data_IF_884079932863
#
_entry.id   IF_884079932863
#
_cell.length_a   1.000
_cell.length_b   1.000
_cell.length_c   1.000
_cell.angle_alpha   90.00
_cell.angle_beta   90.00
_cell.angle_gamma   90.00
#
_symmetry.space_group_name_H-M   'P 1'
#
loop_
_entity.id
_entity.type
_entity.pdbx_description
1 polymer ?
#
# COMPACT_ATOMS: atom_id res chain seq x y z
N UNK A 1 8.57 7.75 -21.84
CA UNK A 1 7.30 7.73 -20.98
C UNK A 1 6.84 6.65 -20.78
N UNK A 2 6.52 5.47 -19.74
CA UNK A 2 5.95 4.59 -19.88
C UNK A 2 4.68 4.86 -19.93
N UNK A 3 3.43 4.15 -20.65
CA UNK A 3 1.97 4.30 -20.31
C UNK A 3 1.29 3.79 -18.57
N UNK A 4 1.06 4.46 -18.15
CA UNK A 4 0.30 4.31 -17.01
C UNK A 4 1.43 5.24 -16.03
N UNK A 5 2.57 6.21 -15.51
CA UNK A 5 3.75 6.48 -15.15
C UNK A 5 3.16 8.60 -15.11
N UNK A 6 2.67 8.44 -13.84
CA UNK A 6 2.48 10.20 -12.94
C UNK A 6 3.14 10.44 -11.87
N UNK A 7 3.40 11.00 -11.72
CA UNK A 7 3.70 11.75 -10.25
C UNK A 7 2.50 11.98 -9.39
N UNK A 8 2.01 11.44 -8.64
CA UNK A 8 0.74 11.67 -7.74
C UNK A 8 1.05 12.05 -6.57
N UNK A 9 0.72 12.87 -5.81
CA UNK A 9 0.26 13.83 -4.86
C UNK A 9 -0.13 13.02 -4.01
N UNK A 10 0.22 12.29 -2.74
CA UNK A 10 -0.63 11.52 -1.51
C UNK A 10 -0.38 12.47 -0.64
N UNK A 11 -1.51 12.43 0.41
CA UNK A 11 -1.69 12.85 1.77
C UNK A 11 -0.92 11.79 2.85
N UNK A 12 0.43 11.78 3.12
CA UNK A 12 0.78 10.92 3.92
C UNK A 12 1.06 11.46 5.46
N UNK A 13 1.22 10.78 6.24
CA UNK A 13 0.86 11.23 7.56
C UNK A 13 0.95 12.87 8.44
N UNK A 14 -0.07 12.93 9.20
CA UNK A 14 -0.40 14.60 10.00
C UNK A 14 -0.15 15.42 9.13
N UNK A 15 -0.57 15.77 8.01
CA UNK A 15 -0.51 16.65 6.88
C UNK A 15 0.70 17.12 6.27
N UNK A 16 1.65 16.00 6.20
CA UNK A 16 2.50 15.85 5.34
C UNK A 16 1.89 15.36 4.04
N UNK A 17 1.96 16.16 2.87
CA UNK A 17 1.87 15.69 1.34
C UNK A 17 3.08 14.99 0.89
N UNK A 18 3.70 13.60 0.40
CA UNK A 18 4.22 13.37 -0.05
C UNK A 18 4.27 13.18 -1.46
N UNK A 19 5.34 13.57 -2.60
CA UNK A 19 5.05 13.07 -3.86
C UNK A 19 5.41 11.96 -3.79
N UNK A 20 4.94 10.72 -4.10
CA UNK A 20 4.99 9.13 -4.40
C UNK A 20 4.96 9.15 -5.68
N UNK A 21 6.18 8.50 -6.70
CA UNK A 21 6.09 7.81 -7.73
C UNK A 21 5.20 7.09 -8.09
N UNK A 22 4.16 6.67 -9.12
CA UNK A 22 3.08 5.66 -8.84
C UNK A 22 3.03 5.44 -10.19
N UNK A 23 2.26 4.09 -10.27
CA UNK A 23 1.72 3.58 -11.86
C UNK A 23 0.37 2.58 -10.91
N UNK A 24 -0.06 2.71 -12.01
CA UNK A 24 -1.42 1.95 -11.56
C UNK A 24 -2.01 0.83 -13.15
N UNK A 25 -2.76 -0.11 -12.71
CA UNK A 25 -3.30 -0.88 -13.73
C UNK A 25 -4.14 -1.75 -12.53
N UNK A 26 -4.41 -3.20 -13.72
CA UNK A 26 -5.03 -4.34 -13.08
C UNK A 26 -3.86 -5.40 -13.14
N UNK A 27 -4.10 -5.90 -11.80
CA UNK A 27 -3.09 -7.27 -11.65
C UNK A 27 -4.25 -8.39 -12.29
N UNK A 28 -4.02 -10.06 -12.25
CA UNK A 28 -4.83 -10.62 -12.13
C UNK A 28 -4.31 -11.50 -11.27
N UNK A 29 -5.50 -11.90 -10.13
CA UNK A 29 -4.95 -13.37 -9.13
C UNK A 29 -5.43 -14.63 -9.49
N UNK A 30 -4.44 -15.30 -10.27
CA UNK A 30 -4.48 -16.16 -10.19
C UNK A 30 -4.78 -17.68 -9.50
N UNK A 31 -5.78 -18.63 -9.16
CA UNK A 31 -5.51 -19.71 -8.29
C UNK A 31 -5.94 -21.03 -8.95
N UNK A 32 -5.45 -21.74 -9.07
CA UNK A 32 -5.97 -23.18 -9.91
C UNK A 32 -7.45 -23.29 -9.44
N UNK A 33 -7.97 -23.62 -10.47
CA UNK A 33 -9.35 -24.08 -10.34
C UNK A 33 -10.33 -23.20 -9.77
N UNK A 34 -9.72 -21.69 -9.61
CA UNK A 34 -10.78 -21.10 -9.35
C UNK A 34 -10.80 -20.05 -10.70
N UNK A 35 -12.09 -19.38 -10.68
CA UNK A 35 -12.07 -17.98 -11.28
C UNK A 35 -10.83 -17.09 -11.22
N UNK A 36 -10.47 -16.58 -12.57
CA UNK A 36 -9.51 -15.21 -12.16
C UNK A 36 -10.19 -14.27 -11.61
N UNK A 37 -9.33 -13.60 -10.87
CA UNK A 37 -9.95 -12.33 -10.07
C UNK A 37 -9.16 -10.89 -10.80
N UNK A 38 -9.76 -10.28 -10.71
CA UNK A 38 -9.24 -8.59 -11.83
C UNK A 38 -9.20 -8.27 -10.33
N UNK A 39 -7.82 -7.57 -9.74
CA UNK A 39 -7.13 -6.30 -8.85
C UNK A 39 -6.68 -5.24 -9.55
N UNK A 40 -7.22 -4.06 -8.85
CA UNK A 40 -6.40 -2.72 -9.25
C UNK A 40 -5.25 -2.95 -8.26
N UNK A 41 -3.54 -2.69 -8.94
CA UNK A 41 -2.86 -2.37 -8.48
C UNK A 41 -2.02 -0.95 -8.50
N UNK A 42 -1.70 -0.71 -7.49
CA UNK A 42 -0.64 0.64 -7.72
C UNK A 42 0.46 0.18 -6.95
N UNK A 43 1.24 0.45 -7.90
CA UNK A 43 2.81 0.77 -7.54
C UNK A 43 3.32 2.27 -6.94
N UNK A 44 4.25 2.02 -6.11
CA UNK A 44 4.68 3.08 -5.42
C UNK A 44 6.34 2.94 -5.66
N UNK A 45 6.89 4.32 -5.71
CA UNK A 45 8.62 4.44 -5.93
C UNK A 45 8.90 5.32 -4.51
N UNK A 46 9.65 5.71 -4.07
CA UNK A 46 9.70 6.48 -2.83
C UNK A 46 11.03 7.42 -3.78
N UNK A 47 10.65 8.83 -4.40
CA UNK A 47 11.29 9.25 -5.70
C UNK A 47 12.47 9.49 -4.39
N UNK A 48 12.64 9.96 -3.40
CA UNK A 48 14.45 9.91 -2.53
C UNK A 48 15.22 8.56 -2.31
N UNK A 49 14.34 7.75 -2.91
CA UNK A 49 15.38 6.33 -2.46
C UNK A 49 15.27 5.54 -1.26
N UNK A 50 14.60 6.08 0.03
CA UNK A 50 14.57 5.80 1.23
C UNK A 50 13.77 4.36 1.70
N UNK A 51 12.65 4.10 1.08
CA UNK A 51 11.69 2.81 1.05
C UNK A 51 11.92 2.45 -0.27
N UNK A 52 12.09 0.84 -0.02
CA UNK A 52 12.16 0.02 -1.04
C UNK A 52 10.58 -0.02 -2.34
N UNK A 53 10.69 0.14 -3.25
CA UNK A 53 9.51 -0.24 -4.10
C UNK A 53 8.32 -1.04 -3.46
N UNK A 54 6.91 -0.68 -3.39
CA UNK A 54 6.00 -1.51 -3.15
C UNK A 54 4.43 -1.31 -4.17
N UNK A 55 3.99 -2.84 -3.85
CA UNK A 55 2.77 -2.97 -4.68
C UNK A 55 1.23 -3.06 -3.65
N UNK A 56 0.97 -2.02 -3.98
CA UNK A 56 -0.62 -2.45 -3.35
C UNK A 56 -1.85 -3.23 -4.18
N UNK A 57 -2.83 -3.87 -3.01
CA UNK A 57 -3.74 -5.01 -4.19
C UNK A 57 -4.96 -4.57 -3.71
N UNK A 58 -6.00 -4.14 -4.58
CA UNK A 58 -7.20 -4.08 -4.26
C UNK A 58 -8.37 -4.36 -4.95
N UNK A 59 -8.85 -4.87 -4.10
CA UNK A 59 -10.10 -6.33 -4.50
C UNK A 59 -11.25 -5.54 -5.26
N UNK A 60 -11.13 -4.45 -5.44
CA UNK A 60 -12.40 -3.30 -5.94
C UNK A 60 -10.89 -2.82 -7.04
N UNK A 61 -12.02 -3.54 -8.45
CA UNK A 61 -11.16 -2.76 -9.73
C UNK A 61 -11.35 -1.10 -9.84
N UNK A 62 -12.76 -0.79 -8.91
CA UNK A 62 -12.96 0.85 -9.07
C UNK A 62 -12.15 1.70 -8.57
N UNK A 63 -11.78 1.33 -7.74
CA UNK A 63 -11.14 1.94 -6.22
C UNK A 63 -10.25 3.18 -6.56
N UNK A 64 -10.15 4.16 -6.53
CA UNK A 64 -9.21 5.16 -7.06
C UNK A 64 -7.73 5.11 -6.13
N UNK A 65 -6.84 4.62 -6.86
CA UNK A 65 -5.64 5.24 -6.56
C UNK A 65 -5.27 5.73 -4.92
N UNK A 66 -5.45 6.90 -5.20
CA UNK A 66 -5.03 7.69 -3.41
C UNK A 66 -6.18 7.07 -2.23
N UNK A 67 -7.60 6.61 -2.75
CA UNK A 67 -7.91 5.88 -1.58
C UNK A 67 -6.99 4.73 -1.22
N UNK A 68 -6.51 3.78 -2.34
CA UNK A 68 -5.76 2.54 -1.81
C UNK A 68 -4.57 2.84 -0.98
N UNK A 69 -3.96 3.67 -1.16
CA UNK A 69 -2.83 4.80 -0.67
C UNK A 69 -2.97 5.20 1.06
N UNK A 70 -4.17 5.81 0.96
CA UNK A 70 -4.92 6.19 2.00
C UNK A 70 -4.85 4.98 2.93
N UNK A 71 -5.73 3.91 2.27
CA UNK A 71 -6.11 2.76 3.26
C UNK A 71 -4.69 2.08 4.08
N UNK A 72 -3.79 1.99 2.61
CA UNK A 72 -2.67 1.23 3.50
C UNK A 72 -1.84 2.07 4.52
N UNK A 73 -1.71 3.21 4.84
CA UNK A 73 -1.08 4.87 5.43
C UNK A 73 -1.72 3.99 6.45
N UNK A 74 -3.35 4.62 7.08
CA UNK A 74 -3.47 4.25 7.82
C UNK A 74 -3.67 2.56 8.36
N UNK A 75 -3.39 2.04 7.86
CA UNK A 75 -2.96 0.90 8.24
C UNK A 75 -1.74 0.58 9.26
N UNK A 76 -0.78 1.25 8.34
CA UNK A 76 0.78 1.47 8.91
C UNK A 76 0.89 1.71 10.28
N UNK A 77 -0.28 3.05 10.48
CA UNK A 77 -0.74 3.83 11.93
C UNK A 77 -0.89 2.18 13.26
N UNK A 78 -1.38 1.25 12.51
CA UNK A 78 -1.82 0.44 13.50
C UNK A 78 -0.48 -0.56 13.61
N UNK A 79 0.05 -1.04 13.15
CA UNK A 79 1.24 -1.60 12.74
C UNK A 79 2.24 -0.82 13.84
N UNK A 80 2.32 0.05 14.05
CA UNK A 80 4.04 1.28 14.49
C UNK A 80 3.02 1.31 16.06
N UNK A 81 2.02 1.35 16.51
CA UNK A 81 1.11 1.19 17.48
C UNK A 81 1.39 0.01 18.28
N UNK A 82 1.56 -1.08 17.49
CA UNK A 82 1.44 -2.66 18.29
C UNK A 82 2.93 -2.77 18.08
N UNK A 83 3.74 -2.51 17.48
CA UNK A 83 5.22 -2.40 17.75
C UNK A 83 5.90 -1.29 19.21
N UNK A 84 5.49 -0.52 19.16
CA UNK A 84 5.03 0.44 20.31
C UNK A 84 4.57 -0.28 21.62
N UNK A 85 3.48 -0.64 21.33
CA UNK A 85 2.97 -1.17 22.53
C UNK A 85 3.56 -2.99 23.17
N UNK A 86 4.38 -3.43 21.94
CA UNK A 86 5.16 -4.75 22.08
C UNK A 86 6.67 -4.60 22.69
N UNK A 87 6.92 -3.09 22.35
CA UNK A 87 8.34 -2.26 23.06
C UNK A 87 8.19 -2.10 24.35
N UNK A 88 7.12 -1.78 25.21
CA UNK A 88 6.40 -1.66 26.17
C UNK A 88 5.23 -2.40 27.19
N UNK A 89 5.36 -3.57 26.57
CA UNK A 89 5.24 -4.66 27.10
C UNK A 89 6.32 -5.93 26.54
N UNK A 90 6.72 -6.25 27.92
CA UNK A 90 7.73 -6.91 27.43
C UNK A 90 6.99 -8.59 27.06
N UNK A 91 6.08 -8.71 26.71
CA UNK A 91 4.78 -9.55 26.22
C UNK A 91 5.46 -10.56 24.89
N UNK A 92 5.82 -11.82 24.95
CA UNK A 92 6.04 -12.29 23.29
C UNK A 92 4.08 -12.72 23.37
N UNK A 93 3.95 -12.37 21.93
CA UNK A 93 2.48 -12.66 21.68
C UNK A 93 2.51 -13.57 20.59
N UNK A 94 2.25 -15.22 21.28
CA UNK A 94 2.39 -16.39 20.83
C UNK A 94 1.41 -15.80 19.25
N UNK A 95 2.11 -16.38 17.81
CA UNK A 95 1.41 -16.37 16.68
C UNK A 95 0.27 -17.70 16.98
N UNK A 96 -0.74 -17.41 17.29
CA UNK A 96 -2.09 -18.59 16.40
C UNK A 96 -2.28 -18.51 14.55
#
# INVERSE_FOLDING_TARGET
MRPGHGLDTVRWYDSLRKVLDCATGTALWYSPGQPIVPLRRVLLWDPDGIRAPMALLCTDPRCAQYTIVAWFLHRWQVDVTFQAVRAHLDGEIQRQ
#
